data_IF_548112867836
#
_entry.id   IF_548112867836
#
_cell.length_a   1.000
_cell.length_b   1.000
_cell.length_c   1.000
_cell.angle_alpha   90.00
_cell.angle_beta   90.00
_cell.angle_gamma   90.00
#
_symmetry.space_group_name_H-M   'P 1'
#
loop_
_entity.id
_entity.type
_entity.pdbx_description
1 polymer ?
#
# COMPACT_ATOMS: atom_id res chain seq x y z
N UNK A 1 6.14 -44.43 59.41
CA UNK A 1 6.56 -43.03 58.73
C UNK A 1 5.89 -42.62 57.74
N UNK A 2 5.12 -41.35 57.94
CA UNK A 2 4.09 -40.42 56.26
C UNK A 2 5.14 -40.37 55.50
N UNK A 3 4.98 -41.02 54.14
CA UNK A 3 5.99 -40.79 53.60
C UNK A 3 5.31 -39.63 52.60
N UNK A 4 5.79 -38.64 52.60
CA UNK A 4 5.62 -37.16 51.66
C UNK A 4 5.35 -37.91 50.19
N UNK A 5 4.07 -36.99 49.95
CA UNK A 5 4.25 -37.17 48.38
C UNK A 5 5.34 -36.07 47.92
N UNK A 6 5.92 -36.67 46.57
CA UNK A 6 7.19 -36.11 46.14
C UNK A 6 7.16 -35.71 44.70
N UNK A 7 6.81 -34.81 44.27
CA UNK A 7 7.30 -34.72 42.72
C UNK A 7 5.95 -35.35 41.83
N UNK A 8 6.42 -35.76 40.97
CA UNK A 8 5.99 -36.80 39.73
C UNK A 8 5.51 -38.13 40.66
N UNK A 9 5.76 -38.49 41.95
CA UNK A 9 4.92 -39.35 42.65
C UNK A 9 3.72 -38.92 43.15
N UNK A 10 3.65 -37.83 43.38
CA UNK A 10 2.58 -37.04 43.83
C UNK A 10 1.33 -37.79 43.37
N UNK A 11 0.00 -37.70 44.31
CA UNK A 11 -1.02 -37.92 43.96
C UNK A 11 -1.88 -36.68 42.85
N UNK A 12 -3.12 -36.88 41.88
CA UNK A 12 -3.96 -35.82 41.56
C UNK A 12 -4.87 -36.41 41.10
N UNK A 13 -5.99 -35.84 41.24
CA UNK A 13 -7.00 -35.81 40.13
C UNK A 13 -7.67 -35.58 38.96
N UNK A 14 -8.05 -36.65 38.37
CA UNK A 14 -8.25 -36.43 36.60
C UNK A 14 -9.59 -35.20 36.25
N UNK A 15 -9.28 -34.56 36.03
CA UNK A 15 -10.13 -33.21 35.61
C UNK A 15 -11.32 -33.87 34.43
N UNK A 16 -11.72 -34.82 34.38
CA UNK A 16 -12.64 -35.96 33.89
C UNK A 16 -13.33 -36.49 34.22
N UNK A 17 -12.77 -37.35 35.10
CA UNK A 17 -14.00 -38.39 36.20
C UNK A 17 -13.47 -38.05 37.18
N UNK A 18 -12.86 -37.12 37.72
CA UNK A 18 -12.43 -36.85 39.29
C UNK A 18 -11.70 -38.11 40.33
N UNK A 19 -11.31 -38.91 39.57
CA UNK A 19 -10.61 -40.00 39.76
C UNK A 19 -9.05 -40.15 40.57
N UNK A 20 -8.43 -40.61 41.33
CA UNK A 20 -7.25 -40.17 41.88
C UNK A 20 -6.23 -40.86 41.37
N UNK A 21 -5.10 -40.06 40.66
CA UNK A 21 -3.95 -40.90 39.52
C UNK A 21 -2.36 -40.49 40.41
N UNK A 22 -1.94 -40.97 40.03
CA UNK A 22 -0.46 -40.64 40.41
C UNK A 22 -0.06 -39.44 39.43
N UNK A 23 0.47 -38.77 39.88
CA UNK A 23 0.98 -37.07 38.53
C UNK A 23 1.95 -37.93 37.07
N UNK A 24 2.78 -38.95 37.41
CA UNK A 24 3.45 -39.58 36.29
C UNK A 24 2.87 -40.42 35.56
N UNK A 25 1.36 -40.62 36.16
CA UNK A 25 1.00 -41.68 34.88
C UNK A 25 -0.49 -40.64 34.69
N UNK A 26 -0.44 -39.52 34.64
CA UNK A 26 -1.23 -38.24 33.98
C UNK A 26 -0.77 -37.73 32.63
N UNK A 27 -1.72 -37.92 32.04
CA UNK A 27 -1.52 -37.24 30.41
C UNK A 27 -2.52 -35.69 30.02
N UNK A 28 -1.42 -34.98 29.26
CA UNK A 28 -2.42 -33.41 28.96
C UNK A 28 -3.33 -33.91 27.70
N UNK A 29 -4.44 -33.62 27.95
CA UNK A 29 -4.74 -33.70 26.57
C UNK A 29 -5.04 -32.59 25.82
N UNK A 30 -5.23 -32.55 24.26
CA UNK A 30 -5.27 -31.70 23.29
C UNK A 30 -6.14 -30.28 24.20
N UNK A 31 -6.92 -30.59 24.52
CA UNK A 31 -7.93 -29.07 25.44
C UNK A 31 -7.48 -28.91 26.60
N UNK A 32 -6.32 -29.34 27.18
CA UNK A 32 -5.21 -28.95 28.29
C UNK A 32 -6.22 -29.50 29.48
N UNK A 33 -6.82 -30.62 29.46
CA UNK A 33 -7.46 -31.35 30.62
C UNK A 33 -6.24 -32.14 31.11
N UNK A 34 -6.01 -32.50 32.17
CA UNK A 34 -4.91 -33.18 32.67
C UNK A 34 -5.95 -34.49 33.03
N UNK A 35 -5.90 -35.94 32.51
CA UNK A 35 -6.53 -36.88 32.66
C UNK A 35 -5.46 -38.13 33.00
N UNK A 36 -6.01 -39.32 33.75
CA UNK A 36 -5.14 -40.58 33.67
C UNK A 36 -4.95 -41.31 32.55
N UNK A 37 -4.13 -41.81 32.35
CA UNK A 37 -3.53 -42.47 30.77
C UNK A 37 -4.55 -43.56 30.09
N UNK A 38 -5.43 -44.13 30.82
CA UNK A 38 -6.66 -44.58 30.80
C UNK A 38 -8.13 -43.74 30.37
N UNK A 39 -7.86 -42.89 30.48
CA UNK A 39 -9.15 -41.57 30.45
C UNK A 39 -8.96 -40.72 28.82
N UNK A 40 -7.68 -41.30 28.23
CA UNK A 40 -6.64 -40.46 27.45
C UNK A 40 -7.25 -40.38 26.09
N UNK A 41 -7.92 -39.12 25.72
CA UNK A 41 -8.52 -39.08 23.80
C UNK A 41 -7.51 -38.49 23.26
N UNK A 42 -7.26 -39.13 22.01
CA UNK A 42 -6.60 -38.41 21.18
C UNK A 42 -7.46 -36.96 20.71
N UNK A 43 -6.97 -35.82 20.05
CA UNK A 43 -7.67 -34.92 19.40
C UNK A 43 -8.40 -35.69 17.93
N UNK A 44 -9.31 -35.46 18.01
CA UNK A 44 -10.13 -36.05 16.55
C UNK A 44 -9.61 -35.27 15.64
N UNK A 45 -9.30 -35.79 14.71
CA UNK A 45 -9.24 -35.92 12.90
C UNK A 45 -10.04 -34.38 12.40
N UNK A 46 -11.36 -34.53 12.72
CA UNK A 46 -12.40 -33.17 12.24
C UNK A 46 -12.03 -31.69 13.10
N UNK A 47 -12.05 -32.08 13.97
CA UNK A 47 -10.93 -30.70 14.90
C UNK A 47 -9.61 -30.15 14.50
N UNK A 48 -9.29 -30.97 13.65
CA UNK A 48 -7.59 -30.11 12.42
C UNK A 48 -8.22 -29.65 11.06
N UNK A 49 -8.10 -28.56 10.77
CA UNK A 49 -8.85 -28.45 9.58
C UNK A 49 -7.73 -28.87 8.94
N UNK A 50 -8.40 -29.70 7.86
CA UNK A 50 -8.07 -29.95 6.30
C UNK A 50 -7.57 -28.84 5.79
N UNK A 51 -6.25 -28.38 5.61
CA UNK A 51 -5.93 -27.29 4.68
C UNK A 51 -6.22 -27.43 3.28
N UNK A 52 -7.04 -27.38 2.46
CA UNK A 52 -6.82 -27.59 1.36
C UNK A 52 -5.43 -27.45 0.74
N UNK A 53 -4.74 -28.44 -0.31
CA UNK A 53 -3.74 -28.35 -0.47
C UNK A 53 -3.81 -27.52 -1.29
N UNK A 54 -1.93 -27.19 -1.41
CA UNK A 54 -1.02 -25.81 -1.91
C UNK A 54 -2.11 -25.39 -3.26
N UNK A 55 -2.60 -23.64 -2.93
CA UNK A 55 -3.11 -23.02 -3.73
C UNK A 55 -2.03 -22.68 -4.64
N UNK A 56 -2.22 -23.37 -6.47
CA UNK A 56 -1.41 -23.60 -6.88
C UNK A 56 -1.02 -21.87 -7.63
N UNK A 57 -2.15 -20.75 -7.29
CA UNK A 57 -2.23 -19.63 -7.71
C UNK A 57 -1.29 -18.77 -6.30
N UNK A 58 -1.20 -19.38 -5.27
CA UNK A 58 -0.82 -18.65 -3.82
C UNK A 58 0.68 -18.57 -3.53
N UNK A 59 0.90 -17.17 -4.40
CA UNK A 59 2.92 -17.18 -3.83
C UNK A 59 3.63 -18.02 -2.28
N UNK A 60 4.15 -18.83 -2.19
CA UNK A 60 4.66 -19.25 -1.43
C UNK A 60 5.96 -18.21 -0.07
N UNK A 61 5.62 -17.57 0.50
CA UNK A 61 6.81 -16.49 0.45
C UNK A 61 6.62 -15.24 -0.35
N UNK A 62 5.86 -14.63 -1.09
CA UNK A 62 5.77 -13.88 -1.85
C UNK A 62 6.81 -12.57 -1.73
N UNK A 63 8.00 -12.89 -2.17
CA UNK A 63 8.98 -11.40 -2.43
C UNK A 63 8.53 -10.57 -3.59
N UNK A 64 7.90 -9.80 -3.95
CA UNK A 64 7.33 -8.86 -4.99
C UNK A 64 8.49 -8.32 -5.51
N UNK A 65 9.17 -8.06 -6.60
CA UNK A 65 10.37 -7.01 -6.98
C UNK A 65 9.61 -5.61 -6.91
N UNK A 66 10.70 -5.31 -5.98
CA UNK A 66 9.82 -3.37 -5.81
C UNK A 66 9.33 -2.81 -7.45
N UNK A 67 7.98 -2.96 -7.31
CA UNK A 67 8.02 -2.15 -8.64
C UNK A 67 8.25 -1.29 -8.81
N UNK A 68 8.91 -1.14 -9.81
CA UNK A 68 9.46 0.69 -10.57
C UNK A 68 7.90 0.91 -10.77
N UNK A 69 7.24 1.96 -9.85
CA UNK A 69 6.25 3.11 -9.95
C UNK A 69 6.32 3.80 -11.53
N UNK A 70 5.54 2.99 -12.05
CA UNK A 70 4.84 3.43 -13.71
C UNK A 70 4.58 4.55 -13.25
N UNK A 71 5.01 5.82 -13.88
CA UNK A 71 4.67 7.30 -13.27
C UNK A 71 3.94 7.32 -13.11
N UNK A 72 3.39 8.20 -12.47
CA UNK A 72 1.74 7.89 -11.65
C UNK A 72 1.47 9.28 -12.37
N UNK A 73 0.27 9.15 -13.10
CA UNK A 73 -0.52 10.08 -13.66
C UNK A 73 -1.26 10.95 -13.13
N UNK A 74 -0.34 11.91 -12.16
CA UNK A 74 -1.36 12.59 -11.16
C UNK A 74 -2.43 13.93 -12.11
N UNK A 75 -3.57 13.50 -11.84
CA UNK A 75 -4.56 14.47 -12.22
C UNK A 75 -3.73 15.76 -11.33
N UNK A 76 -4.12 16.63 -11.86
CA UNK A 76 -3.21 18.32 -11.51
C UNK A 76 -5.10 18.76 -11.30
N UNK A 77 -5.51 19.92 -10.50
CA UNK A 77 -6.47 20.53 -9.93
C UNK A 77 -7.03 21.26 -11.19
N UNK A 78 -7.91 21.96 -10.73
CA UNK A 78 -8.53 22.81 -11.93
C UNK A 78 -8.12 23.76 -12.17
N UNK A 79 -7.92 23.90 -13.41
CA UNK A 79 -6.78 24.87 -14.05
C UNK A 79 -5.66 25.45 -13.77
N UNK A 80 -5.20 23.66 -13.66
CA UNK A 80 -3.79 23.98 -13.00
C UNK A 80 -2.64 25.26 -13.95
N UNK A 81 -2.63 25.82 -15.00
CA UNK A 81 -1.93 26.51 -15.89
C UNK A 81 -1.91 28.26 -15.31
N UNK A 82 -1.22 28.77 -15.39
CA UNK A 82 -0.88 30.52 -14.81
C UNK A 82 -0.23 30.63 -16.15
N UNK A 83 -0.81 31.81 -16.90
CA UNK A 83 -0.14 32.48 -18.13
C UNK A 83 0.76 33.83 -17.49
N UNK A 84 1.43 34.66 -18.10
CA UNK A 84 1.88 35.91 -17.73
C UNK A 84 1.57 36.86 -19.50
N UNK A 85 1.58 38.14 -19.14
CA UNK A 85 1.08 38.65 -20.54
C UNK A 85 2.05 38.61 -21.60
N UNK A 86 1.74 38.31 -22.78
CA UNK A 86 2.75 38.25 -23.77
C UNK A 86 4.26 37.39 -23.50
N UNK A 87 4.31 35.89 -22.37
CA UNK A 87 4.88 35.32 -22.75
C UNK A 87 4.72 34.02 -23.01
N UNK A 88 5.54 33.18 -23.43
CA UNK A 88 5.22 31.84 -23.77
C UNK A 88 5.23 31.04 -22.27
N UNK A 89 5.71 31.64 -21.42
CA UNK A 89 6.26 30.98 -20.03
C UNK A 89 4.90 30.49 -19.27
N UNK A 90 4.45 29.40 -19.01
CA UNK A 90 3.58 29.01 -18.63
C UNK A 90 3.71 28.58 -17.11
N UNK A 91 3.37 28.93 -16.01
CA UNK A 91 3.40 28.49 -14.50
C UNK A 91 2.33 27.35 -14.03
N UNK A 92 2.81 26.32 -13.55
CA UNK A 92 2.00 25.04 -13.00
C UNK A 92 1.65 25.02 -11.80
N UNK A 93 0.52 24.54 -11.42
CA UNK A 93 0.32 24.65 -9.93
C UNK A 93 -0.12 22.65 -9.79
N UNK A 94 1.02 22.35 -8.93
CA UNK A 94 0.67 20.75 -8.26
C UNK A 94 1.28 20.47 -7.13
N UNK A 95 0.87 20.40 -5.93
CA UNK A 95 0.70 20.68 -4.83
C UNK A 95 1.63 19.48 -4.24
N UNK A 96 3.11 19.83 -3.94
CA UNK A 96 4.16 18.40 -3.31
C UNK A 96 4.94 17.90 -4.73
N UNK A 97 5.17 18.53 -5.47
CA UNK A 97 5.31 17.39 -6.91
C UNK A 97 6.16 16.90 -7.38
N UNK A 98 7.69 17.43 -6.12
CA UNK A 98 8.70 16.26 -5.87
C UNK A 98 9.75 16.54 -6.75
N UNK A 99 9.29 17.72 -8.03
CA UNK A 99 10.44 17.16 -8.93
C UNK A 99 11.52 18.28 -9.22
N UNK A 100 12.42 18.18 -9.76
CA UNK A 100 13.57 19.16 -10.05
C UNK A 100 13.33 19.93 -11.19
N UNK A 101 14.50 20.89 -11.14
CA UNK A 101 14.62 21.30 -12.37
C UNK A 101 14.89 20.76 -13.48
N UNK A 102 14.64 20.84 -15.03
CA UNK A 102 15.29 20.22 -15.70
C UNK A 102 14.34 19.19 -15.98
N UNK A 103 13.63 18.38 -14.87
CA UNK A 103 12.71 17.55 -15.58
C UNK A 103 12.16 17.42 -16.00
N UNK A 104 11.31 16.84 -17.27
CA UNK A 104 10.72 16.59 -18.17
C UNK A 104 9.28 16.48 -18.15
N UNK A 105 7.99 17.04 -17.82
CA UNK A 105 6.72 16.99 -17.82
C UNK A 105 5.64 16.65 -19.35
N UNK A 106 4.93 15.80 -19.05
CA UNK A 106 4.28 15.89 -20.59
C UNK A 106 2.89 15.63 -19.60
N UNK A 107 2.11 17.15 -20.20
CA UNK A 107 0.89 17.00 -19.91
C UNK A 107 -0.14 16.43 -21.18
N UNK A 108 -1.50 15.82 -20.97
CA UNK A 108 -2.48 15.41 -21.25
C UNK A 108 -3.99 15.72 -20.92
N UNK A 109 -4.53 15.89 -21.68
CA UNK A 109 -6.14 16.08 -21.79
C UNK A 109 -6.61 18.13 -21.32
N UNK A 110 -5.24 18.57 -21.55
CA UNK A 110 -5.17 20.04 -21.29
C UNK A 110 -5.81 21.03 -22.34
N UNK A 111 -6.48 21.30 -21.98
CA UNK A 111 -7.75 22.37 -22.86
C UNK A 111 -6.50 23.66 -23.37
N UNK A 112 -7.06 23.93 -24.48
CA UNK A 112 -6.60 25.65 -25.11
C UNK A 112 -7.12 26.59 -24.41
N UNK A 113 -6.29 27.23 -24.18
CA UNK A 113 -6.59 28.72 -23.27
C UNK A 113 -5.48 29.95 -23.79
N UNK A 114 -5.95 31.11 -23.01
CA UNK A 114 -5.07 32.45 -23.29
C UNK A 114 -4.03 32.26 -24.73
N UNK A 115 -4.71 31.78 -25.79
CA UNK A 115 -3.21 31.76 -27.36
C UNK A 115 -2.80 30.48 -27.07
N UNK A 116 -2.70 30.19 -26.08
CA UNK A 116 -1.99 28.72 -26.25
C UNK A 116 -3.39 27.48 -26.80
N UNK A 117 -2.97 26.50 -27.95
CA UNK A 117 -3.67 25.47 -28.16
C UNK A 117 -3.53 24.39 -27.22
N UNK A 118 -4.04 23.41 -27.39
CA UNK A 118 -4.38 22.28 -26.77
C UNK A 118 -3.26 21.32 -27.49
N UNK A 119 -3.04 21.13 -28.65
CA UNK A 119 -1.78 21.07 -29.08
C UNK A 119 -0.53 20.93 -28.84
N UNK A 120 -0.14 22.36 -28.36
CA UNK A 120 0.84 22.72 -27.68
C UNK A 120 0.97 22.39 -26.60
N UNK A 121 -0.22 22.55 -25.30
CA UNK A 121 0.14 21.94 -24.27
C UNK A 121 0.25 20.41 -23.93
N UNK A 122 -0.30 19.42 -24.88
CA UNK A 122 -0.32 18.30 -24.92
C UNK A 122 0.67 17.80 -25.88
N UNK A 123 1.84 18.58 -25.65
CA UNK A 123 3.11 18.22 -26.34
C UNK A 123 3.78 16.83 -26.05
N UNK A 124 3.81 15.89 -26.54
CA UNK A 124 3.73 13.97 -26.72
C UNK A 124 5.47 14.02 -26.48
N UNK A 125 6.37 14.98 -26.87
CA UNK A 125 7.70 15.10 -25.52
C UNK A 125 8.36 15.75 -24.65
N UNK A 126 7.12 16.36 -24.36
CA UNK A 126 7.08 16.69 -22.91
C UNK A 126 7.52 18.37 -22.89
N UNK A 127 7.73 18.91 -21.72
CA UNK A 127 8.40 20.48 -21.53
C UNK A 127 9.75 19.89 -20.56
N UNK A 128 10.63 20.48 -20.74
CA UNK A 128 11.66 20.50 -19.39
C UNK A 128 11.34 21.79 -18.71
N UNK A 129 10.68 21.57 -17.11
CA UNK A 129 10.42 22.30 -16.34
C UNK A 129 11.57 23.57 -15.38
N UNK A 130 11.18 24.24 -14.68
CA UNK A 130 12.04 24.60 -13.99
C UNK A 130 11.44 25.35 -12.73
N UNK A 131 11.60 24.79 -11.62
CA UNK A 131 11.50 24.55 -10.09
C UNK A 131 11.47 26.15 -9.73
N UNK A 132 10.07 26.47 -9.33
CA UNK A 132 10.14 28.15 -8.28
C UNK A 132 9.74 27.38 -6.90
N UNK A 133 8.76 26.54 -6.51
CA UNK A 133 8.71 25.53 -5.11
C UNK A 133 8.35 24.75 -5.09
N UNK A 134 7.67 24.19 -4.08
CA UNK A 134 7.42 22.32 -3.58
C UNK A 134 5.97 22.15 -4.29
N UNK A 135 5.32 23.21 -4.68
CA UNK A 135 3.84 23.53 -5.36
C UNK A 135 4.04 23.79 -6.70
N UNK A 136 5.12 24.50 -7.19
CA UNK A 136 4.67 25.21 -8.57
C UNK A 136 5.88 25.14 -9.39
N UNK A 137 6.01 25.09 -10.89
CA UNK A 137 7.07 25.27 -11.20
C UNK A 137 6.59 25.21 -12.94
N UNK A 138 7.51 26.05 -13.61
CA UNK A 138 7.47 26.95 -15.06
C UNK A 138 7.73 25.89 -16.28
N UNK A 139 7.58 26.03 -17.30
CA UNK A 139 7.76 25.91 -18.19
C UNK A 139 7.64 26.62 -19.77
N UNK A 140 7.86 26.49 -21.08
CA UNK A 140 7.81 27.39 -22.08
C UNK A 140 7.65 26.35 -22.55
N UNK A 141 6.17 27.03 -23.31
CA UNK A 141 5.52 26.34 -24.35
C UNK A 141 6.30 26.57 -25.50
N UNK A 142 5.93 25.16 -26.41
CA UNK A 142 6.56 25.20 -27.89
C UNK A 142 6.54 26.58 -28.59
N UNK A 143 4.98 26.88 -28.72
CA UNK A 143 4.15 27.90 -29.53
C UNK A 143 3.42 28.28 -28.47
N UNK A 144 3.17 29.66 -29.29
CA UNK A 144 2.06 30.35 -29.08
C UNK A 144 2.80 31.22 -27.55
N UNK A 145 2.12 32.31 -27.37
CA UNK A 145 2.18 33.62 -26.20
C UNK A 145 0.84 33.65 -25.69
N UNK A 146 0.78 34.17 -24.23
CA UNK A 146 -0.28 34.70 -23.58
C UNK A 146 -0.90 35.86 -24.16
N UNK A 147 -2.29 36.11 -24.37
CA UNK A 147 -2.85 37.30 -25.05
C UNK A 147 -3.35 37.83 -24.41
N UNK A 148 -3.62 37.56 -22.72
CA UNK A 148 -3.98 38.31 -21.76
C UNK A 148 -3.20 38.19 -20.25
N UNK A 149 -2.64 37.13 -19.80
CA UNK A 149 -2.33 37.05 -18.88
C UNK A 149 -2.62 36.92 -17.72
N UNK A 150 -2.11 36.17 -16.82
CA UNK A 150 -2.76 35.87 -15.24
C UNK A 150 -4.07 35.46 -14.83
N UNK A 151 -4.30 34.28 -16.29
CA UNK A 151 -5.61 34.08 -16.39
C UNK A 151 -4.70 32.28 -16.34
N UNK A 152 -6.39 31.83 -15.29
CA UNK A 152 -5.75 30.31 -14.93
C UNK A 152 -6.66 29.29 -16.00
N UNK A 153 -6.07 28.34 -16.46
CA UNK A 153 -6.73 27.57 -17.97
C UNK A 153 -6.12 25.85 -17.48
N UNK A 154 -6.49 25.70 -18.19
CA UNK A 154 -6.08 23.76 -18.83
C UNK A 154 -7.25 22.99 -18.49
N UNK A 155 -8.00 23.49 -17.81
CA UNK A 155 -9.65 22.60 -17.80
C UNK A 155 -9.28 21.50 -16.24
N UNK A 156 -10.32 20.71 -16.49
CA UNK A 156 -10.67 19.58 -15.15
C UNK A 156 -9.80 18.22 -14.84
N UNK A 157 -9.63 18.19 -16.15
CA UNK A 157 -8.74 16.48 -16.43
C UNK A 157 -7.57 16.93 -16.59
N UNK A 158 -6.59 17.47 -16.75
CA UNK A 158 -4.83 17.67 -16.57
C UNK A 158 -4.10 16.40 -16.07
N UNK A 159 -3.37 15.73 -16.77
CA UNK A 159 -3.04 15.26 -15.86
C UNK A 159 -1.28 14.80 -16.71
#
# INVERSE_FOLDING_TARGET
>A
MARYASGKKSWGYSDRSGFRYRLRDMIKEWNGLKVGRDEYEEKHPQLEPNYPGPDPTALFEPRPDARTEVSVENLLGLNPFITTASSASITVIEPSHGRSTSDTVRFRDAVGFDGFAATVLNNSSGYAITKVDDNTYTFTASSGTATTGGLRGGGGRVT
#
